data_IF_363154913470
#
_entry.id   IF_363154913470
#
_cell.length_a   1.000
_cell.length_b   1.000
_cell.length_c   1.000
_cell.angle_alpha   90.00
_cell.angle_beta   90.00
_cell.angle_gamma   90.00
#
_symmetry.space_group_name_H-M   'P 1'
#
loop_
_entity.id
_entity.type
_entity.pdbx_description
1 polymer ?
#
# COMPACT_ATOMS: atom_id res chain seq x y z
N UNK A 1 -8.67 46.20 -5.27
CA UNK A 1 -8.96 44.89 -5.67
C UNK A 1 -8.96 43.53 -4.67
N UNK A 2 -9.67 42.55 -5.08
CA UNK A 2 -9.83 40.97 -3.48
C UNK A 2 -9.08 40.17 -4.10
N UNK A 3 -8.36 39.54 -2.64
CA UNK A 3 -7.62 38.40 -3.40
C UNK A 3 -8.38 37.33 -3.47
N UNK A 4 -7.86 36.68 -4.99
CA UNK A 4 -8.48 35.24 -5.27
C UNK A 4 -8.75 34.29 -3.81
N UNK A 5 -9.35 33.24 -3.89
CA UNK A 5 -9.62 32.22 -2.75
C UNK A 5 -9.44 31.16 -3.69
N UNK A 6 -8.36 30.16 -3.36
CA UNK A 6 -8.12 28.68 -3.68
C UNK A 6 -8.23 27.82 -2.57
N UNK A 7 -9.43 27.03 -3.05
CA UNK A 7 -9.11 26.22 -2.36
C UNK A 7 -8.57 24.50 -2.71
N UNK A 8 -7.57 23.77 -1.52
CA UNK A 8 -7.08 22.69 -2.02
C UNK A 8 -6.57 21.93 -0.68
N UNK A 9 -7.50 20.88 -0.97
CA UNK A 9 -7.36 19.62 0.20
C UNK A 9 -8.30 20.37 1.27
N UNK A 10 -8.07 20.36 2.26
CA UNK A 10 -9.23 21.02 3.35
C UNK A 10 -8.42 22.66 3.77
N UNK A 11 -7.65 23.37 3.13
CA UNK A 11 -7.42 24.69 3.23
C UNK A 11 -7.68 25.53 2.09
N UNK A 12 -7.33 27.01 2.56
CA UNK A 12 -8.28 27.84 1.71
C UNK A 12 -6.84 28.75 1.41
N UNK A 13 -6.59 29.55 -0.05
CA UNK A 13 -5.76 29.79 0.09
C UNK A 13 -5.75 31.04 -0.40
N UNK A 14 -4.97 32.64 -0.36
CA UNK A 14 -5.40 33.49 -0.86
C UNK A 14 -4.14 33.97 -1.60
N UNK A 15 -3.61 33.18 -2.28
CA UNK A 15 -2.20 33.46 -3.51
C UNK A 15 -1.97 32.08 -4.10
N UNK A 16 -2.06 32.34 -5.69
CA UNK A 16 -1.86 31.21 -6.36
C UNK A 16 0.11 30.51 -6.03
N UNK A 17 1.03 30.71 -5.38
CA UNK A 17 2.01 30.42 -5.04
C UNK A 17 2.00 29.31 -3.51
N UNK A 18 1.31 29.98 -2.93
CA UNK A 18 0.25 29.09 -1.52
C UNK A 18 -0.37 28.13 -2.00
N UNK A 19 -1.38 27.85 -2.82
CA UNK A 19 -1.95 27.19 -3.21
C UNK A 19 -1.02 25.89 -3.84
N UNK A 20 -0.06 26.50 -5.29
CA UNK A 20 0.69 25.38 -5.52
C UNK A 20 1.44 24.71 -5.11
N UNK A 21 2.46 24.94 -3.39
CA UNK A 21 2.88 24.62 -2.41
C UNK A 21 2.02 23.67 -1.80
N UNK A 22 0.79 23.92 -1.48
CA UNK A 22 -0.08 23.04 -0.88
C UNK A 22 -0.61 21.52 -1.87
N UNK A 23 -0.69 21.82 -3.13
CA UNK A 23 -0.88 20.51 -4.57
C UNK A 23 0.84 19.90 -4.13
N UNK A 24 1.49 20.63 -4.10
CA UNK A 24 2.73 20.29 -4.08
C UNK A 24 2.70 18.96 -3.06
N UNK A 25 2.68 19.44 -1.46
CA UNK A 25 2.83 18.79 -0.26
C UNK A 25 1.97 17.69 -0.71
N UNK A 26 0.44 18.01 -1.19
CA UNK A 26 -0.54 17.12 -1.04
C UNK A 26 -0.16 15.71 -2.30
N UNK A 27 0.22 15.93 -2.72
CA UNK A 27 1.01 14.84 -4.22
C UNK A 27 2.37 14.30 -3.26
N UNK A 28 3.30 14.94 -2.96
CA UNK A 28 4.23 13.99 -1.77
C UNK A 28 4.33 12.94 -0.89
N UNK A 29 2.88 13.68 -0.63
CA UNK A 29 2.12 12.64 0.57
C UNK A 29 1.59 11.56 0.07
N UNK A 30 0.83 11.54 -1.25
CA UNK A 30 0.27 10.49 -2.04
C UNK A 30 1.69 9.67 -2.49
N UNK A 31 3.08 10.35 -2.65
CA UNK A 31 4.04 9.54 -3.51
C UNK A 31 4.20 8.70 -2.30
N UNK A 32 4.34 9.21 -1.08
CA UNK A 32 5.02 8.55 -0.03
C UNK A 32 4.08 7.87 0.54
N UNK A 33 3.02 7.68 0.21
CA UNK A 33 1.71 6.22 0.73
C UNK A 33 2.01 5.03 -0.58
N UNK A 34 2.39 5.59 -1.86
CA UNK A 34 2.39 4.42 -2.86
C UNK A 34 3.46 3.70 -2.53
N UNK A 35 4.96 4.77 -2.22
CA UNK A 35 6.15 3.87 -2.23
C UNK A 35 5.84 2.81 -0.76
N UNK A 36 5.34 3.26 0.44
CA UNK A 36 4.82 2.57 1.31
C UNK A 36 4.41 1.36 1.08
N UNK A 37 3.20 2.01 0.10
CA UNK A 37 2.74 -0.01 -0.23
C UNK A 37 3.42 -0.77 -1.40
N UNK A 38 4.10 0.05 -1.80
CA UNK A 38 4.95 -0.79 -3.12
C UNK A 38 6.27 -1.40 -2.15
N UNK A 39 6.62 -1.46 -1.50
CA UNK A 39 7.60 -2.07 -0.18
C UNK A 39 6.74 -2.94 0.74
N UNK A 40 5.55 -2.73 0.87
CA UNK A 40 5.21 -3.26 2.36
C UNK A 40 3.57 -4.65 1.47
N UNK A 41 3.04 -4.26 0.51
CA UNK A 41 2.56 -5.42 -0.14
C UNK A 41 3.07 -6.72 -0.86
N UNK A 42 2.60 -7.82 -0.50
CA UNK A 42 2.46 -8.98 -1.44
C UNK A 42 2.51 -9.08 -2.48
N UNK A 43 3.53 -8.53 -3.33
CA UNK A 43 3.29 -8.22 -5.01
C UNK A 43 3.64 -9.72 -5.75
N UNK A 44 3.27 -8.89 -6.91
CA UNK A 44 3.25 -10.05 -7.56
C UNK A 44 4.77 -9.88 -8.80
N UNK A 45 5.79 -11.05 -8.33
CA UNK A 45 7.43 -11.02 -8.89
C UNK A 45 6.86 -11.90 -10.64
N UNK A 46 7.34 -10.95 -11.63
CA UNK A 46 7.18 -11.56 -12.78
C UNK A 46 8.27 -12.27 -12.99
N UNK A 47 9.55 -12.40 -12.55
CA UNK A 47 10.56 -12.92 -13.13
C UNK A 47 10.79 -14.54 -12.54
N UNK A 48 9.12 -14.92 -11.39
CA UNK A 48 8.98 -16.14 -10.76
C UNK A 48 7.65 -16.53 -11.17
N UNK A 49 6.91 -15.45 -11.83
CA UNK A 49 5.68 -15.89 -12.29
C UNK A 49 4.64 -16.17 -11.00
N UNK A 50 4.95 -15.49 -10.15
CA UNK A 50 4.39 -15.94 -8.58
C UNK A 50 3.99 -14.65 -7.63
N UNK A 51 3.15 -14.95 -6.90
CA UNK A 51 3.62 -13.64 -5.52
C UNK A 51 4.74 -14.20 -5.13
N UNK A 52 5.45 -13.02 -4.34
CA UNK A 52 6.55 -13.12 -3.65
C UNK A 52 5.99 -12.58 -2.08
N UNK A 53 6.58 -13.46 -1.79
CA UNK A 53 6.59 -13.17 0.19
C UNK A 53 8.01 -12.86 0.57
N UNK A 54 8.88 -12.20 0.29
CA UNK A 54 10.08 -11.60 0.41
C UNK A 54 10.00 -9.89 0.46
N UNK A 55 10.58 -10.35 2.01
CA UNK A 55 10.63 -8.87 2.64
C UNK A 55 11.95 -8.05 2.94
N UNK A 56 12.06 -6.96 2.31
CA UNK A 56 13.44 -6.78 2.87
C UNK A 56 14.92 -8.00 2.40
N UNK A 57 14.47 -8.71 1.10
CA UNK A 57 15.32 -9.27 0.77
C UNK A 57 15.23 -11.11 1.67
N UNK A 58 14.31 -11.32 2.20
CA UNK A 58 14.27 -12.51 3.16
C UNK A 58 12.85 -13.06 2.90
N UNK A 59 12.96 -14.01 2.86
CA UNK A 59 11.41 -14.88 2.72
C UNK A 59 11.10 -14.56 4.01
N UNK A 60 9.51 -14.24 3.87
CA UNK A 60 8.59 -13.82 5.44
C UNK A 60 7.75 -14.88 5.58
N UNK A 61 7.15 -14.70 7.20
CA UNK A 61 5.71 -15.91 7.14
C UNK A 61 4.55 -14.76 6.82
N UNK A 62 3.87 -15.68 6.41
CA UNK A 62 2.61 -14.94 6.27
C UNK A 62 1.66 -15.55 7.37
N UNK A 63 1.21 -14.55 8.21
CA UNK A 63 0.48 -15.29 9.99
C UNK A 63 -1.06 -14.50 9.16
N UNK A 64 -1.88 -15.11 10.81
CA UNK A 64 -3.33 -14.63 10.47
C UNK A 64 -4.14 -15.23 9.27
N UNK A 65 -3.45 -16.50 8.70
CA UNK A 65 -4.35 -17.15 8.18
C UNK A 65 -5.43 -17.89 8.31
N UNK A 66 -6.60 -17.83 8.15
CA UNK A 66 -7.80 -18.85 8.45
C UNK A 66 -7.20 -20.51 7.73
N UNK A 67 -7.97 -21.09 8.52
CA UNK A 67 -7.86 -23.00 8.15
C UNK A 67 -8.51 -22.85 6.49
N UNK A 68 -7.14 -22.91 5.76
CA UNK A 68 -8.06 -24.01 4.28
C UNK A 68 -9.06 -25.27 4.29
N UNK A 69 -10.01 -25.18 3.78
CA UNK A 69 -10.43 -26.67 3.59
C UNK A 69 -9.38 -27.78 3.34
N UNK A 70 -9.30 -28.89 3.50
CA UNK A 70 -8.65 -30.14 3.32
C UNK A 70 -9.51 -30.99 2.32
N UNK A 71 -9.45 -30.76 0.87
CA UNK A 71 -10.37 -31.55 0.06
C UNK A 71 -9.40 -31.32 -1.36
N UNK A 72 -10.32 -32.64 -2.02
CA UNK A 72 -9.15 -32.99 -3.24
C UNK A 72 -8.85 -31.95 -4.05
N UNK A 73 -10.25 -31.18 -4.46
CA UNK A 73 -9.99 -29.66 -5.41
C UNK A 73 -9.49 -28.62 -4.71
N UNK A 74 -9.18 -28.47 -3.29
CA UNK A 74 -9.13 -27.17 -2.44
C UNK A 74 -7.66 -26.33 -2.96
N UNK A 75 -8.03 -25.46 -3.38
CA UNK A 75 -6.97 -24.14 -3.50
C UNK A 75 -6.46 -23.30 -2.32
N UNK A 76 -7.47 -23.58 -1.11
CA UNK A 76 -7.35 -22.89 -0.14
C UNK A 76 -5.80 -23.11 0.48
N UNK A 77 -4.80 -22.14 0.96
CA UNK A 77 -3.82 -21.98 1.23
C UNK A 77 -4.21 -22.47 2.94
N UNK A 78 -3.24 -23.41 3.40
CA UNK A 78 -3.09 -24.12 4.75
C UNK A 78 -2.44 -23.50 5.72
N UNK A 79 -3.23 -23.14 7.14
CA UNK A 79 -2.06 -22.46 7.76
C UNK A 79 -1.16 -24.03 8.80
N UNK A 80 -0.27 -24.03 9.10
CA UNK A 80 0.29 -24.88 10.21
C UNK A 80 -0.57 -24.69 11.43
N UNK A 81 -1.08 -26.36 11.75
CA UNK A 81 -1.86 -26.43 13.11
C UNK A 81 -1.01 -26.68 13.90
N UNK A 82 -0.68 -26.02 14.89
CA UNK A 82 -0.07 -25.88 16.38
C UNK A 82 0.19 -27.21 16.93
N UNK A 83 0.59 -28.53 16.56
CA UNK A 83 0.05 -29.61 17.85
C UNK A 83 1.43 -29.55 18.65
N UNK A 84 0.75 -29.22 19.97
CA UNK A 84 1.12 -29.02 21.48
C UNK A 84 3.07 -30.37 21.05
#
# INVERSE_FOLDING_TARGET
MNAPLYEVGTGIYNNVGSALSALNTSITNTEASVAGLAEDALLWDESISAFSASHTGNASKITNLAAGTLAADSTDAVKRLSVV
#
